data_IF_656310278068
#
_entry.id   IF_656310278068
#
_cell.length_a   1.000
_cell.length_b   1.000
_cell.length_c   1.000
_cell.angle_alpha   90.00
_cell.angle_beta   90.00
_cell.angle_gamma   90.00
#
_symmetry.space_group_name_H-M   'P 1'
#
loop_
_entity.id
_entity.type
_entity.pdbx_description
1 polymer ?
#
# COMPACT_ATOMS: atom_id res chain seq x y z
N UNK A 1 -33.21 13.32 -0.46
CA UNK A 1 -32.33 12.66 -0.21
C UNK A 1 -31.35 12.55 0.96
N UNK A 2 -30.92 14.05 1.34
CA UNK A 2 -30.38 13.99 3.00
C UNK A 2 -30.96 13.32 4.02
N UNK A 3 -31.91 13.71 4.17
CA UNK A 3 -32.69 12.76 4.93
C UNK A 3 -32.38 11.48 5.20
N UNK A 4 -33.14 10.95 3.84
CA UNK A 4 -33.13 9.39 3.64
C UNK A 4 -31.85 8.73 4.16
N UNK A 5 -30.82 9.24 3.15
CA UNK A 5 -29.68 8.98 3.52
C UNK A 5 -28.88 8.62 5.00
N UNK A 6 -29.28 9.54 5.47
CA UNK A 6 -28.73 9.68 7.19
C UNK A 6 -29.43 8.71 8.01
N UNK A 7 -30.66 8.64 7.37
CA UNK A 7 -31.83 7.66 8.29
C UNK A 7 -31.48 6.39 8.30
N UNK A 8 -31.31 6.16 6.86
CA UNK A 8 -31.35 4.76 6.15
C UNK A 8 -29.50 4.16 6.14
N UNK A 9 -28.66 4.91 5.40
CA UNK A 9 -27.60 4.88 5.48
C UNK A 9 -25.93 5.90 5.58
N UNK A 10 -26.11 5.89 7.11
CA UNK A 10 -25.36 6.88 8.14
C UNK A 10 -24.09 6.38 7.23
N UNK A 11 -23.00 5.56 7.49
CA UNK A 11 -22.08 5.28 6.78
C UNK A 11 -21.47 5.69 5.49
N UNK A 12 -22.43 5.68 4.65
CA UNK A 12 -22.23 6.40 3.03
C UNK A 12 -22.94 7.55 3.29
N UNK A 13 -23.28 8.36 4.11
CA UNK A 13 -23.07 9.39 3.91
C UNK A 13 -22.66 10.03 5.03
N UNK A 14 -22.12 9.78 6.10
CA UNK A 14 -20.74 9.94 7.17
C UNK A 14 -19.08 10.05 6.05
N UNK A 15 -19.06 8.85 5.75
CA UNK A 15 -17.50 8.97 4.81
C UNK A 15 -17.59 9.44 3.39
N UNK A 16 -19.13 10.46 2.96
CA UNK A 16 -18.95 10.87 1.87
C UNK A 16 -18.49 9.89 0.74
N UNK A 17 -18.98 8.86 0.74
CA UNK A 17 -18.50 8.09 -0.39
C UNK A 17 -19.16 8.05 -1.44
N UNK A 18 -20.56 8.77 -1.58
CA UNK A 18 -21.15 9.30 -2.94
C UNK A 18 -20.29 10.14 -3.87
N UNK A 19 -19.88 11.14 -3.43
CA UNK A 19 -18.55 12.36 -3.97
C UNK A 19 -17.24 11.74 -3.93
N UNK A 20 -16.87 10.92 -2.97
CA UNK A 20 -15.58 10.44 -3.40
C UNK A 20 -15.34 9.70 -4.82
N UNK A 21 -16.29 8.65 -4.70
CA UNK A 21 -15.81 7.42 -5.79
C UNK A 21 -16.15 8.01 -6.78
N UNK A 22 -17.32 8.90 -7.25
CA UNK A 22 -16.95 9.21 -8.81
C UNK A 22 -15.88 10.27 -9.03
N UNK A 23 -15.21 11.12 -7.97
CA UNK A 23 -14.63 11.78 -8.20
C UNK A 23 -13.12 11.37 -8.44
N UNK A 24 -12.92 10.04 -7.36
CA UNK A 24 -11.74 8.97 -7.62
C UNK A 24 -11.37 8.51 -8.78
N UNK A 25 -12.84 7.68 -9.42
CA UNK A 25 -13.39 7.41 -10.53
C UNK A 25 -12.74 8.34 -11.54
N UNK A 26 -12.76 9.42 -11.88
CA UNK A 26 -12.70 10.65 -12.63
C UNK A 26 -11.09 10.73 -12.76
N UNK A 27 -10.49 11.12 -11.61
CA UNK A 27 -9.35 11.49 -11.41
C UNK A 27 -8.29 9.93 -12.24
N UNK A 28 -8.55 8.68 -11.69
CA UNK A 28 -8.59 7.63 -12.07
C UNK A 28 -8.47 7.48 -14.17
N UNK A 29 -9.40 7.62 -14.27
CA UNK A 29 -10.00 8.02 -16.32
C UNK A 29 -8.54 8.74 -16.26
N UNK A 30 -8.72 10.31 -15.87
CA UNK A 30 -7.89 10.93 -16.32
C UNK A 30 -6.55 10.69 -16.59
N UNK A 31 -5.93 10.07 -15.55
CA UNK A 31 -4.52 9.49 -15.47
C UNK A 31 -4.34 8.31 -16.52
N UNK A 32 -5.17 7.53 -16.82
CA UNK A 32 -5.28 6.75 -17.91
C UNK A 32 -5.28 7.24 -19.13
N UNK A 33 -6.54 8.11 -19.45
CA UNK A 33 -5.97 8.52 -20.39
C UNK A 33 -4.90 9.15 -20.90
N UNK A 34 -4.49 10.16 -20.22
CA UNK A 34 -3.10 10.26 -20.15
C UNK A 34 -1.94 9.88 -20.73
N UNK A 35 -1.47 8.95 -19.74
CA UNK A 35 -0.74 7.61 -19.98
C UNK A 35 -1.09 7.13 -21.20
N UNK A 36 -2.19 6.75 -21.69
CA UNK A 36 -2.18 6.22 -22.85
C UNK A 36 -2.20 7.12 -23.88
N UNK A 37 -2.21 8.43 -23.91
CA UNK A 37 -2.15 9.51 -25.04
C UNK A 37 -0.39 9.70 -24.97
N UNK A 38 0.21 9.75 -24.16
CA UNK A 38 1.60 9.75 -24.27
C UNK A 38 2.74 8.62 -25.14
N UNK A 39 2.14 8.00 -25.42
CA UNK A 39 3.03 6.82 -25.86
C UNK A 39 3.04 7.68 -27.29
N UNK A 40 3.92 7.59 -27.94
CA UNK A 40 4.17 7.98 -28.95
C UNK A 40 5.36 6.98 -29.87
N UNK A 41 5.43 6.95 -31.21
CA UNK A 41 6.42 6.30 -32.06
C UNK A 41 7.81 6.85 -31.41
N UNK A 42 7.99 8.00 -31.71
CA UNK A 42 9.28 8.83 -31.31
C UNK A 42 9.39 8.05 -30.09
N UNK A 43 8.57 8.30 -28.90
CA UNK A 43 9.08 7.92 -27.37
C UNK A 43 9.69 6.68 -27.41
N UNK A 44 9.11 5.54 -28.32
CA UNK A 44 9.23 4.51 -28.35
C UNK A 44 10.92 3.50 -29.16
N UNK A 45 10.85 4.71 -29.79
CA UNK A 45 12.02 4.50 -30.98
C UNK A 45 13.39 4.78 -30.02
N UNK A 46 13.36 5.09 -28.72
CA UNK A 46 14.54 5.37 -27.98
C UNK A 46 15.07 4.32 -27.77
N UNK A 47 16.97 4.51 -27.78
CA UNK A 47 17.95 3.15 -27.30
C UNK A 47 17.06 2.47 -26.52
N UNK A 48 16.50 2.89 -25.09
CA UNK A 48 16.11 2.12 -23.57
C UNK A 48 14.99 3.13 -23.19
N UNK A 49 13.36 2.56 -23.43
CA UNK A 49 12.94 3.46 -23.19
C UNK A 49 11.91 2.18 -22.03
N UNK A 50 11.80 2.90 -21.01
CA UNK A 50 11.04 2.14 -19.66
C UNK A 50 9.77 2.95 -19.68
N UNK A 51 8.47 2.58 -18.94
CA UNK A 51 7.45 3.31 -18.80
C UNK A 51 7.62 3.95 -17.28
N UNK A 52 8.73 3.80 -16.83
CA UNK A 52 8.35 4.41 -15.29
C UNK A 52 9.66 5.76 -16.03
N UNK A 53 9.83 6.08 -17.15
CA UNK A 53 10.86 7.36 -17.31
C UNK A 53 9.36 8.62 -18.01
N UNK A 54 8.37 8.12 -17.83
CA UNK A 54 7.67 9.11 -18.80
C UNK A 54 6.71 9.40 -17.17
N UNK A 55 6.30 8.44 -16.40
CA UNK A 55 5.89 8.73 -15.05
C UNK A 55 6.85 9.71 -14.23
N UNK A 56 8.03 9.84 -13.99
CA UNK A 56 8.80 10.22 -13.25
C UNK A 56 9.20 11.91 -13.87
N UNK A 57 7.93 13.07 -14.02
CA UNK A 57 8.21 14.27 -14.50
C UNK A 57 6.95 14.70 -13.72
N UNK A 58 6.47 15.22 -14.76
CA UNK A 58 4.79 15.97 -14.65
C UNK A 58 4.26 15.02 -14.25
N UNK A 59 3.85 13.88 -14.69
CA UNK A 59 2.55 13.24 -14.02
C UNK A 59 2.88 13.00 -13.19
N UNK A 60 3.61 12.32 -12.15
CA UNK A 60 4.16 12.67 -11.01
C UNK A 60 3.57 13.90 -10.07
N UNK A 61 4.13 14.63 -10.26
CA UNK A 61 3.67 15.78 -9.61
C UNK A 61 2.54 16.24 -9.94
N UNK A 62 1.61 16.15 -10.38
CA UNK A 62 0.65 16.42 -10.68
C UNK A 62 -0.33 15.49 -10.16
N UNK A 63 0.10 14.21 -9.78
CA UNK A 63 -0.69 13.20 -9.18
C UNK A 63 -0.48 12.71 -7.28
N UNK A 64 0.59 13.61 -6.70
CA UNK A 64 0.91 14.42 -5.81
C UNK A 64 0.07 15.45 -5.77
N UNK A 65 -0.22 16.41 -6.01
CA UNK A 65 -0.87 17.80 -6.23
C UNK A 65 -2.26 16.76 -5.89
N UNK A 66 -3.19 15.94 -6.63
CA UNK A 66 -4.28 15.80 -7.05
C UNK A 66 -5.05 14.73 -5.27
N UNK A 67 -3.86 14.35 -4.97
CA UNK A 67 -3.75 13.42 -3.86
C UNK A 67 -4.19 14.23 -2.66
N UNK A 68 -2.98 15.25 -2.78
CA UNK A 68 -3.43 16.19 -1.30
C UNK A 68 -4.24 17.15 -1.67
N UNK A 69 -5.17 17.40 -2.52
CA UNK A 69 -6.69 18.23 -2.71
C UNK A 69 -7.32 17.16 -2.60
N UNK A 70 -7.76 15.82 -2.90
CA UNK A 70 -8.35 14.77 -2.64
C UNK A 70 -8.65 14.89 -0.99
N UNK A 71 -7.30 14.52 -0.43
CA UNK A 71 -6.89 13.88 0.97
C UNK A 71 -7.95 14.77 1.65
N UNK A 72 -6.72 16.18 1.39
CA UNK A 72 -7.82 17.92 1.91
C UNK A 72 -8.98 18.14 2.07
N UNK A 73 -9.66 17.86 0.84
CA UNK A 73 -11.23 18.12 0.58
C UNK A 73 -12.15 17.04 1.19
N UNK A 74 -11.67 15.88 1.11
CA UNK A 74 -12.12 14.97 1.83
C UNK A 74 -12.10 14.71 3.47
N UNK A 75 -11.15 15.31 3.84
CA UNK A 75 -10.98 15.30 5.49
C UNK A 75 -11.64 16.43 5.99
N UNK A 76 -11.92 17.60 5.16
CA UNK A 76 -12.53 18.41 5.63
C UNK A 76 -14.33 18.17 5.55
N UNK A 77 -14.47 17.69 5.26
CA UNK A 77 -15.82 16.71 4.57
C UNK A 77 -15.96 16.22 6.00
N UNK A 78 -14.89 14.64 5.49
CA UNK A 78 -15.52 13.77 6.27
C UNK A 78 -15.46 14.51 8.22
N UNK A 79 -14.38 15.39 8.86
CA UNK A 79 -14.10 15.95 10.16
C UNK A 79 -15.48 17.13 10.46
N UNK A 80 -15.98 17.17 9.58
CA UNK A 80 -17.18 18.41 10.02
C UNK A 80 -18.43 17.72 10.14
N UNK A 81 -18.39 16.40 10.31
CA UNK A 81 -19.52 15.87 10.95
C UNK A 81 -19.08 14.46 11.23
N UNK A 82 -18.57 14.70 13.00
CA UNK A 82 -18.14 13.77 13.46
C UNK A 82 -18.97 12.59 13.98
N UNK A 83 -20.07 11.80 13.79
CA UNK A 83 -21.10 10.88 14.14
C UNK A 83 -20.42 10.26 15.79
N UNK A 84 -19.38 9.72 15.93
CA UNK A 84 -18.55 9.28 17.37
C UNK A 84 -18.40 9.95 17.92
N UNK A 85 -18.40 11.53 18.26
CA UNK A 85 -18.38 12.57 19.33
C UNK A 85 -19.87 13.12 19.91
N UNK A 86 -21.20 12.51 19.35
CA UNK A 86 -22.44 12.36 19.23
C UNK A 86 -22.83 11.49 19.72
N UNK A 87 -22.36 10.34 20.31
CA UNK A 87 -23.13 9.21 21.71
C UNK A 87 -23.60 8.64 20.21
N UNK A 88 -23.93 8.64 19.04
CA UNK A 88 -24.84 7.62 18.48
C UNK A 88 -24.55 6.21 18.41
N UNK A 89 -25.32 5.41 18.61
CA UNK A 89 -25.26 4.05 18.89
C UNK A 89 -24.64 3.46 17.75
N UNK A 90 -23.49 3.08 17.88
CA UNK A 90 -23.11 2.55 16.48
C UNK A 90 -22.77 0.76 16.83
N UNK A 91 -23.13 0.07 15.99
CA UNK A 91 -22.44 -1.40 16.13
C UNK A 91 -21.47 -1.86 15.80
N UNK A 92 -20.72 -2.58 16.20
CA UNK A 92 -19.66 -3.44 15.70
C UNK A 92 -18.90 -3.57 14.16
N UNK A 93 -20.31 -4.15 13.92
CA UNK A 93 -20.16 -4.51 12.06
C UNK A 93 -20.31 -2.79 11.36
N UNK A 94 -20.75 -1.70 12.29
CA UNK A 94 -20.94 -0.76 11.44
C UNK A 94 -19.41 0.26 11.80
N UNK A 95 -19.05 -0.04 12.33
CA UNK A 95 -17.39 0.05 12.91
C UNK A 95 -16.62 -0.06 11.80
N UNK A 96 -16.41 -1.44 11.59
CA UNK A 96 -15.93 -2.53 10.70
C UNK A 96 -15.82 -2.19 9.23
N UNK A 97 -16.84 -1.89 8.78
CA UNK A 97 -17.67 -1.10 7.63
C UNK A 97 -16.90 0.19 7.37
N UNK A 98 -17.01 1.35 8.28
CA UNK A 98 -16.51 2.33 8.19
C UNK A 98 -14.91 2.33 7.59
N UNK A 99 -13.84 1.97 8.64
CA UNK A 99 -12.90 1.10 8.45
C UNK A 99 -12.45 0.73 6.69
N UNK A 100 -12.89 -0.55 6.76
CA UNK A 100 -12.85 -1.01 4.92
C UNK A 100 -13.48 0.40 3.71
N UNK A 101 -14.36 1.23 4.48
CA UNK A 101 -14.93 2.45 3.55
C UNK A 101 -13.78 3.49 3.30
N UNK A 102 -12.98 3.78 4.50
CA UNK A 102 -11.91 4.86 4.45
C UNK A 102 -10.94 3.68 4.14
N UNK A 103 -10.68 2.63 3.94
CA UNK A 103 -9.10 1.79 3.56
C UNK A 103 -9.96 1.69 1.48
N UNK A 104 -10.74 1.95 1.03
CA UNK A 104 -11.02 1.74 -0.11
C UNK A 104 -10.95 3.39 -0.90
N UNK A 105 -11.09 4.41 -0.25
CA UNK A 105 -11.71 5.93 -0.59
C UNK A 105 -9.91 6.26 -0.27
N UNK A 106 -9.20 5.90 0.53
CA UNK A 106 -7.66 5.98 0.64
C UNK A 106 -6.92 5.55 -0.41
N UNK A 107 -7.17 4.16 -0.69
CA UNK A 107 -6.75 3.35 -1.70
C UNK A 107 -6.76 4.28 -3.06
N UNK A 108 -8.12 4.53 -3.35
CA UNK A 108 -8.16 4.90 -4.47
C UNK A 108 -8.19 6.13 -4.70
N UNK A 109 -7.37 6.81 -4.05
CA UNK A 109 -7.04 8.17 -3.75
C UNK A 109 -4.98 8.16 -4.33
N UNK A 110 -4.85 7.39 -3.44
CA UNK A 110 -3.42 6.94 -3.17
C UNK A 110 -2.69 6.30 -4.47
N UNK A 111 -3.34 5.39 -5.30
CA UNK A 111 -3.33 4.57 -6.05
C UNK A 111 -3.45 5.13 -7.77
N UNK A 112 -3.94 6.58 -7.25
CA UNK A 112 -4.26 7.55 -8.76
C UNK A 112 -3.17 7.29 -9.56
N UNK A 113 -1.91 7.93 -9.52
CA UNK A 113 -1.05 7.73 -9.87
C UNK A 113 -0.66 6.53 -10.90
N UNK A 114 -0.80 5.37 -10.66
CA UNK A 114 -0.58 4.15 -11.13
C UNK A 114 -1.90 3.78 -12.23
N UNK A 115 -2.91 4.42 -12.59
CA UNK A 115 -3.75 4.61 -13.72
C UNK A 115 -2.69 5.41 -14.83
N UNK A 116 -2.02 5.86 -14.86
CA UNK A 116 -1.05 6.91 -15.53
C UNK A 116 -0.16 5.38 -16.42
N UNK A 117 0.13 4.85 -15.62
CA UNK A 117 1.50 3.48 -16.34
C UNK A 117 0.11 2.26 -16.73
N UNK A 118 -0.58 2.35 -16.41
CA UNK A 118 -1.75 1.58 -16.56
C UNK A 118 -1.95 1.70 -18.52
N UNK A 119 -2.25 2.91 -18.16
CA UNK A 119 -2.33 3.85 -19.75
C UNK A 119 -1.34 3.39 -20.70
N UNK A 120 -0.19 3.70 -20.75
CA UNK A 120 0.72 3.71 -21.12
C UNK A 120 0.76 2.10 -21.81
N UNK A 121 1.09 1.11 -20.59
CA UNK A 121 0.83 -0.50 -20.67
C UNK A 121 -0.37 -0.58 -21.92
N UNK A 122 -1.38 -0.14 -21.50
CA UNK A 122 -2.25 -0.61 -22.47
C UNK A 122 -2.38 0.29 -24.43
N UNK A 123 -1.63 1.20 -24.02
CA UNK A 123 -1.55 1.69 -25.48
C UNK A 123 -0.44 1.01 -26.05
N UNK A 124 0.55 0.75 -25.37
CA UNK A 124 1.59 -0.64 -26.16
C UNK A 124 1.07 -1.73 -26.60
N UNK A 125 0.26 -2.33 -25.67
CA UNK A 125 -0.46 -3.63 -26.10
C UNK A 125 -1.64 -3.40 -27.58
N UNK A 126 -2.25 -2.30 -27.23
CA UNK A 126 -3.16 -2.31 -28.24
C UNK A 126 -2.40 -1.16 -29.95
N UNK A 127 -1.33 -0.84 -29.70
CA UNK A 127 -0.22 -0.22 -31.12
C UNK A 127 0.51 -1.46 -31.73
N UNK A 128 1.44 -2.04 -30.80
CA UNK A 128 2.60 -2.77 -30.97
C UNK A 128 1.54 -3.95 -31.31
N UNK A 129 1.64 -4.78 -32.30
CA UNK A 129 1.10 -6.00 -32.08
C UNK A 129 2.36 -7.35 -31.83
N UNK A 130 1.76 -8.52 -31.72
CA UNK A 130 3.27 -9.43 -31.58
C UNK A 130 3.42 -9.66 -33.39
N UNK A 131 2.34 -9.83 -33.94
CA UNK A 131 2.81 -10.64 -35.31
C UNK A 131 3.77 -8.94 -35.60
N UNK A 132 3.71 -7.77 -35.35
CA UNK A 132 4.32 -6.46 -36.07
C UNK A 132 5.84 -6.70 -34.86
N UNK A 133 5.88 -6.81 -33.62
CA UNK A 133 7.09 -7.12 -33.10
C UNK A 133 7.81 -8.32 -33.51
N UNK A 134 7.42 -9.51 -33.74
CA UNK A 134 7.77 -11.02 -34.71
C UNK A 134 8.30 -10.42 -35.86
N UNK A 135 8.14 -9.66 -37.11
CA UNK A 135 8.08 -9.52 -38.20
C UNK A 135 8.96 -9.04 -38.42
N UNK A 136 9.92 -7.50 -37.03
CA UNK A 136 11.26 -6.95 -37.08
C UNK A 136 11.93 -7.63 -36.40
N UNK A 137 11.91 -8.02 -35.41
CA UNK A 137 12.91 -8.86 -34.82
C UNK A 137 13.22 -10.08 -35.20
N UNK A 138 12.55 -10.44 -35.91
CA UNK A 138 13.14 -11.69 -36.87
C UNK A 138 14.68 -11.61 -37.82
N UNK A 139 14.23 -10.13 -38.15
CA UNK A 139 15.17 -9.63 -39.22
C UNK A 139 16.99 -9.63 -38.68
N UNK A 140 16.83 -9.69 -37.67
CA UNK A 140 17.94 -9.40 -36.91
C UNK A 140 18.39 -10.84 -35.95
N UNK A 141 19.84 -10.94 -35.83
CA UNK A 141 20.57 -12.28 -35.46
C UNK A 141 20.22 -12.27 -33.63
N UNK A 142 20.01 -13.72 -32.97
CA UNK A 142 19.71 -13.37 -31.59
C UNK A 142 20.44 -12.57 -31.05
N UNK A 143 21.57 -12.48 -31.35
CA UNK A 143 22.94 -12.28 -30.13
C UNK A 143 22.68 -10.12 -30.89
N UNK A 144 21.89 -9.80 -31.37
CA UNK A 144 22.39 -8.43 -31.76
C UNK A 144 22.54 -7.63 -30.29
N UNK A 145 23.36 -6.89 -30.64
CA UNK A 145 23.66 -5.83 -29.35
C UNK A 145 23.73 -4.57 -29.49
N UNK A 146 23.52 -3.79 -28.99
CA UNK A 146 23.35 -2.04 -28.73
C UNK A 146 24.43 -1.59 -29.90
N UNK A 147 25.97 -2.01 -30.01
CA UNK A 147 27.08 -1.91 -31.32
C UNK A 147 25.84 -1.75 -32.39
N UNK A 148 25.87 -3.68 -32.80
CA UNK A 148 24.93 -3.52 -34.10
C UNK A 148 23.59 -2.44 -34.24
N UNK A 149 22.89 -2.16 -33.50
CA UNK A 149 22.07 -1.10 -33.98
C UNK A 149 22.49 0.04 -33.78
N UNK A 150 23.16 0.52 -33.56
CA UNK A 150 24.24 1.80 -33.58
C UNK A 150 24.98 1.96 -35.49
N UNK A 151 24.60 0.60 -36.00
CA UNK A 151 25.69 0.49 -37.22
C UNK A 151 24.46 0.47 -37.80
N UNK A 152 23.16 0.48 -37.34
CA UNK A 152 22.25 0.40 -38.55
C UNK A 152 21.83 1.84 -39.27
N UNK A 153 21.40 2.11 -40.65
CA UNK A 153 20.44 3.28 -40.91
C UNK A 153 19.28 4.00 -39.87
N UNK A 154 19.47 5.03 -39.58
CA UNK A 154 18.62 5.69 -38.74
C UNK A 154 17.12 5.15 -38.53
N UNK A 155 16.38 4.89 -39.76
CA UNK A 155 15.19 4.32 -39.63
C UNK A 155 14.73 3.08 -39.24
N UNK A 156 15.68 1.89 -39.53
CA UNK A 156 15.97 0.45 -38.92
C UNK A 156 16.28 0.56 -37.50
N UNK A 157 17.16 1.69 -37.07
CA UNK A 157 17.54 1.74 -35.85
C UNK A 157 16.30 2.31 -35.17
N UNK A 158 15.38 3.32 -35.45
CA UNK A 158 14.72 3.36 -34.88
C UNK A 158 13.29 2.31 -34.94
N UNK A 159 12.99 1.50 -35.91
CA UNK A 159 11.44 0.48 -36.15
C UNK A 159 12.54 -0.63 -35.21
N UNK A 160 13.30 -1.34 -35.12
CA UNK A 160 13.93 -2.11 -34.23
C UNK A 160 13.87 -1.79 -32.88
N UNK A 161 13.92 -0.13 -32.58
CA UNK A 161 14.13 -0.24 -30.89
C UNK A 161 12.53 0.28 -30.15
N UNK A 162 11.75 0.70 -31.36
CA UNK A 162 10.24 0.38 -30.98
C UNK A 162 9.32 -0.91 -30.92
N UNK A 163 10.40 -1.90 -31.93
CA UNK A 163 9.73 -3.45 -31.65
C UNK A 163 10.46 -4.00 -30.29
N UNK A 164 11.67 -3.73 -30.16
CA UNK A 164 12.31 -3.94 -29.15
C UNK A 164 11.86 -3.56 -27.47
N UNK A 165 11.50 -2.62 -27.75
CA UNK A 165 11.01 -1.52 -26.20
C UNK A 165 9.33 -2.41 -26.01
N UNK A 166 8.92 -2.44 -27.25
CA UNK A 166 6.98 -3.13 -26.93
C UNK A 166 7.07 -4.63 -26.69
N UNK A 167 8.20 -5.17 -27.07
CA UNK A 167 8.31 -6.87 -26.33
C UNK A 167 8.83 -6.57 -25.16
N UNK A 168 9.85 -5.79 -24.80
CA UNK A 168 10.12 -5.93 -22.86
C UNK A 168 8.80 -5.47 -22.46
N UNK A 169 8.19 -3.81 -22.52
CA UNK A 169 6.87 -4.18 -22.04
C UNK A 169 5.61 -4.85 -22.12
N UNK A 170 5.54 -6.05 -23.07
CA UNK A 170 4.80 -6.85 -23.15
C UNK A 170 4.98 -8.13 -22.68
N UNK A 171 6.40 -8.37 -22.29
CA UNK A 171 7.09 -9.54 -21.79
C UNK A 171 6.91 -9.62 -20.11
N UNK A 172 6.91 -7.75 -19.27
CA UNK A 172 7.26 -7.77 -17.66
C UNK A 172 5.12 -7.91 -17.89
N UNK A 173 5.21 -8.84 -16.41
CA UNK A 173 3.84 -8.28 -16.28
C UNK A 173 3.69 -7.26 -15.44
N UNK A 174 2.68 -6.37 -15.69
CA UNK A 174 2.56 -5.19 -15.00
C UNK A 174 2.87 -4.55 -13.32
N UNK A 175 2.44 -6.11 -12.13
CA UNK A 175 3.13 -6.18 -11.03
C UNK A 175 4.79 -6.06 -10.68
N UNK A 176 5.10 -7.51 -11.49
CA UNK A 176 6.30 -6.97 -11.40
C UNK A 176 7.33 -5.96 -11.62
N UNK A 177 7.06 -4.87 -12.75
CA UNK A 177 7.99 -4.02 -12.69
C UNK A 177 7.60 -2.80 -11.96
N UNK A 178 6.30 -2.85 -11.67
CA UNK A 178 5.69 -1.93 -10.46
C UNK A 178 5.61 -2.20 -9.24
N UNK A 179 6.35 -3.48 -8.52
CA UNK A 179 6.04 -3.79 -7.12
C UNK A 179 6.36 -3.38 -6.03
N UNK A 180 7.83 -2.37 -5.70
CA UNK A 180 7.67 -1.68 -5.05
C UNK A 180 7.04 -0.43 -4.97
N UNK A 181 6.49 0.55 -5.74
CA UNK A 181 5.25 1.30 -6.19
C UNK A 181 3.84 0.60 -5.74
N UNK A 182 3.72 -0.39 -5.91
CA UNK A 182 2.51 -1.03 -5.34
C UNK A 182 2.65 -1.22 -3.57
N UNK A 183 3.66 -1.90 -3.60
CA UNK A 183 3.79 -2.61 -2.09
C UNK A 183 3.78 -1.09 -0.97
N UNK A 184 4.51 -0.02 -1.64
CA UNK A 184 5.01 1.60 -0.98
C UNK A 184 3.04 2.24 -0.96
N UNK A 185 2.27 1.68 -1.44
CA UNK A 185 1.00 2.81 -2.10
C UNK A 185 0.27 1.57 -0.95
N UNK A 186 0.27 0.65 -0.83
CA UNK A 186 -0.45 -0.63 -0.26
C UNK A 186 -0.60 -0.13 1.20
N UNK A 187 1.05 0.01 1.64
CA UNK A 187 1.48 0.61 3.11
C UNK A 187 0.83 1.47 3.57
N UNK A 188 1.13 2.48 2.46
CA UNK A 188 0.68 3.85 2.81
C UNK A 188 -0.88 3.90 3.04
N UNK A 189 -1.34 3.25 2.11
CA UNK A 189 -3.16 3.26 1.98
C UNK A 189 -3.35 2.88 3.61
N UNK A 190 -2.85 1.30 4.24
CA UNK A 190 -3.33 0.82 5.61
C UNK A 190 -2.63 1.19 6.66
N UNK A 191 -1.49 2.35 6.55
CA UNK A 191 -0.91 3.05 7.78
C UNK A 191 -2.00 4.24 7.38
N UNK A 192 -2.13 5.12 6.62
CA UNK A 192 -2.90 6.72 6.55
C UNK A 192 -4.44 5.94 6.98
N UNK A 193 -4.90 5.17 6.55
CA UNK A 193 -6.49 4.45 7.10
C UNK A 193 -6.61 4.43 8.67
N UNK A 194 -5.62 3.56 9.04
CA UNK A 194 -5.41 2.90 10.23
C UNK A 194 -5.09 4.60 11.37
N UNK A 195 -4.41 5.30 10.96
CA UNK A 195 -4.37 6.55 11.72
C UNK A 195 -5.59 7.62 11.53
N UNK A 196 -6.25 7.19 11.03
CA UNK A 196 -7.30 8.32 10.58
C UNK A 196 -8.75 7.36 11.29
N UNK A 197 -8.57 6.16 11.08
CA UNK A 197 -9.51 5.19 12.19
C UNK A 197 -9.52 5.65 13.28
N UNK A 198 -8.60 5.55 14.30
CA UNK A 198 -8.07 5.54 15.33
C UNK A 198 -8.39 7.08 16.03
N UNK A 199 -8.21 8.04 15.04
CA UNK A 199 -8.40 9.89 15.51
C UNK A 199 -10.49 9.53 15.53
N UNK A 200 -10.81 9.08 14.41
CA UNK A 200 -12.57 8.85 14.52
C UNK A 200 -12.96 8.03 15.67
N UNK A 201 -11.98 6.91 15.79
CA UNK A 201 -12.62 6.50 17.14
C UNK A 201 -12.88 6.74 18.54
N UNK A 202 -11.63 7.42 18.63
CA UNK A 202 -11.17 7.81 19.95
C UNK A 202 -11.41 9.02 20.37
N UNK A 203 -10.82 10.15 20.03
CA UNK A 203 -10.27 11.31 19.65
C UNK A 203 -8.66 11.75 19.11
N UNK A 204 -9.20 13.40 18.62
CA UNK A 204 -7.58 13.69 18.29
C UNK A 204 -6.79 13.95 19.49
N UNK A 205 -6.97 14.05 21.15
CA UNK A 205 -6.23 13.90 22.12
C UNK A 205 -6.04 12.54 22.03
N UNK A 206 -6.72 11.73 22.29
CA UNK A 206 -6.52 10.07 22.25
C UNK A 206 -5.54 9.47 21.50
N UNK A 207 -5.03 10.11 20.08
CA UNK A 207 -4.61 9.74 19.07
C UNK A 207 -3.49 10.42 18.84
N UNK A 208 -3.16 11.38 19.15
CA UNK A 208 -1.78 12.01 19.41
C UNK A 208 -1.03 11.31 20.53
N UNK A 209 -1.51 11.25 21.67
CA UNK A 209 -1.15 9.94 22.80
C UNK A 209 -0.67 9.08 22.45
N UNK A 210 -1.36 8.28 21.92
CA UNK A 210 -1.16 7.01 20.89
C UNK A 210 0.02 7.34 20.35
N UNK A 211 0.39 8.19 19.38
CA UNK A 211 1.67 8.32 18.63
C UNK A 211 2.97 8.56 19.60
N UNK A 212 2.78 9.59 20.65
CA UNK A 212 3.67 9.54 21.62
C UNK A 212 4.29 8.61 21.92
N UNK A 213 3.15 8.13 23.07
CA UNK A 213 3.66 6.12 23.34
C UNK A 213 4.06 5.25 22.57
N UNK A 214 3.38 5.37 21.64
CA UNK A 214 4.06 3.97 20.25
C UNK A 214 5.44 4.55 20.25
N UNK A 215 5.84 6.16 19.83
CA UNK A 215 7.24 6.40 19.29
C UNK A 215 8.08 6.42 20.20
N UNK A 216 7.57 6.68 21.65
CA UNK A 216 8.28 6.27 22.81
C UNK A 216 8.85 4.36 23.13
N UNK A 217 7.66 4.07 23.02
CA UNK A 217 7.96 2.06 23.00
C UNK A 217 8.85 1.65 21.73
N UNK A 218 9.00 2.00 20.41
CA UNK A 218 9.58 1.92 19.24
C UNK A 218 11.10 2.08 19.62
N UNK A 219 11.27 3.69 20.55
CA UNK A 219 12.39 3.71 20.82
C UNK A 219 13.08 2.92 21.84
N UNK A 220 12.18 2.46 22.38
CA UNK A 220 12.48 1.86 23.78
C UNK A 220 12.90 0.48 23.68
N UNK A 221 11.99 -0.56 22.47
CA UNK A 221 12.45 -1.29 21.88
C UNK A 221 14.21 -1.41 21.02
N UNK A 222 14.25 -0.03 20.40
CA UNK A 222 15.57 -0.36 19.39
C UNK A 222 16.80 0.38 20.26
N UNK A 223 16.59 0.48 21.82
CA UNK A 223 17.35 0.32 23.12
C UNK A 223 17.46 -0.95 23.15
N UNK A 224 16.57 -1.67 23.39
CA UNK A 224 16.61 -3.12 23.73
C UNK A 224 17.50 -4.05 22.89
N UNK A 225 16.91 -3.82 21.53
CA UNK A 225 17.66 -4.15 20.17
C UNK A 225 19.37 -4.17 20.10
N UNK A 226 19.98 -3.35 20.51
CA UNK A 226 20.96 -2.47 20.50
C UNK A 226 21.63 -3.22 21.87
N UNK A 227 21.09 -2.95 22.77
CA UNK A 227 21.73 -4.17 23.67
C UNK A 227 22.09 -5.31 23.41
N UNK A 228 20.88 -5.92 23.16
CA UNK A 228 21.19 -6.86 22.73
C UNK A 228 22.17 -7.79 21.83
N UNK A 229 22.30 -6.72 21.20
CA UNK A 229 23.22 -7.21 20.06
C UNK A 229 24.68 -6.77 20.49
N UNK A 230 24.76 -6.00 21.54
CA UNK A 230 26.06 -5.80 22.31
C UNK A 230 26.06 -7.11 23.36
N UNK A 231 25.26 -7.52 23.52
CA UNK A 231 25.54 -9.15 24.81
C UNK A 231 26.58 -10.00 23.89
N UNK A 232 26.77 -9.91 22.80
CA UNK A 232 27.51 -10.76 21.96
C UNK A 232 27.12 -12.14 21.83
N UNK A 233 25.92 -12.52 22.44
CA UNK A 233 25.46 -13.88 22.55
C UNK A 233 25.82 -14.53 21.23
N UNK A 234 27.15 -15.37 21.20
CA UNK A 234 27.95 -16.06 20.29
C UNK A 234 27.21 -17.36 19.73
N UNK A 235 25.83 -17.45 19.70
CA UNK A 235 24.97 -18.43 19.48
C UNK A 235 24.13 -18.24 19.07
N UNK A 236 23.39 -18.71 17.18
CA UNK A 236 22.63 -18.80 16.66
C UNK A 236 21.12 -18.20 17.65
N UNK A 237 20.39 -17.49 17.30
CA UNK A 237 19.00 -17.39 18.39
C UNK A 237 18.85 -15.63 18.26
N UNK A 238 19.72 -14.88 17.46
CA UNK A 238 19.01 -13.68 18.29
C UNK A 238 17.86 -13.16 17.49
N UNK A 239 17.69 -13.28 16.66
CA UNK A 239 16.58 -13.05 15.06
C UNK A 239 15.40 -13.37 15.91
N UNK A 240 15.66 -14.42 16.64
CA UNK A 240 14.28 -15.45 17.11
C UNK A 240 13.91 -14.63 18.60
N UNK A 241 14.89 -14.51 19.44
CA UNK A 241 14.80 -13.40 20.92
C UNK A 241 13.98 -12.47 20.44
N UNK A 242 14.84 -11.74 19.55
CA UNK A 242 13.98 -10.11 19.12
C UNK A 242 12.20 -10.22 18.77
N UNK A 243 12.52 -10.85 17.87
CA UNK A 243 11.33 -11.80 17.31
C UNK A 243 10.06 -12.18 18.39
N UNK A 244 10.64 -12.84 19.90
CA UNK A 244 9.58 -13.65 20.85
C UNK A 244 9.26 -12.09 21.75
N UNK A 245 10.42 -11.35 21.70
CA UNK A 245 10.26 -9.89 22.63
C UNK A 245 9.03 -8.88 22.01
N UNK A 246 9.40 -9.04 20.26
CA UNK A 246 8.38 -8.13 20.29
C UNK A 246 6.68 -8.50 20.50
N UNK A 247 6.36 -9.88 19.85
CA UNK A 247 5.63 -10.22 20.34
C UNK A 247 4.79 -10.43 21.96
N UNK A 248 5.78 -10.36 23.11
CA UNK A 248 5.47 -10.76 24.44
C UNK A 248 5.09 -9.03 24.16
N UNK A 249 5.78 -7.81 23.64
CA UNK A 249 5.04 -6.56 23.90
C UNK A 249 4.08 -6.48 23.48
N UNK A 250 3.54 -6.85 22.42
CA UNK A 250 2.34 -6.83 21.59
C UNK A 250 1.33 -7.42 22.80
N UNK A 251 1.70 -8.44 22.85
CA UNK A 251 0.57 -9.17 23.94
C UNK A 251 0.45 -8.30 24.73
N UNK A 252 1.23 -7.87 25.31
CA UNK A 252 1.12 -7.58 26.57
C UNK A 252 0.03 -6.07 26.50
N UNK A 253 0.51 -5.16 25.37
CA UNK A 253 -0.11 -4.10 24.90
C UNK A 253 -1.95 -4.45 24.64
N UNK A 254 -1.84 -5.79 23.97
CA UNK A 254 -3.55 -6.40 23.48
C UNK A 254 -4.17 -6.52 24.94
N UNK A 255 -3.86 -7.31 25.61
CA UNK A 255 -4.54 -7.32 26.81
C UNK A 255 -4.24 -6.39 28.11
N UNK A 256 -3.56 -5.49 27.82
CA UNK A 256 -3.73 -4.05 28.84
C UNK A 256 -4.81 -3.91 28.38
N UNK A 257 -5.33 -3.29 26.47
CA UNK A 257 -6.12 -2.97 26.01
C UNK A 257 -7.83 -3.31 26.44
N UNK A 258 -7.91 -4.01 26.99
CA UNK A 258 -8.96 -4.96 27.07
C UNK A 258 -9.78 -4.90 28.50
N UNK A 259 -8.35 -4.88 29.60
CA UNK A 259 -8.13 -5.16 31.33
C UNK A 259 -8.12 -3.70 31.68
N UNK A 260 -8.03 -2.82 31.15
CA UNK A 260 -7.63 -1.74 31.48
C UNK A 260 -8.77 -0.90 32.41
N UNK A 261 -9.33 -0.22 33.50
CA UNK A 261 -10.39 0.00 33.94
C UNK A 261 -9.98 2.28 33.62
N UNK A 262 -9.28 2.55 33.50
CA UNK A 262 -8.80 3.83 32.83
C UNK A 262 -9.20 4.14 31.49
N UNK A 263 -9.96 4.97 31.15
CA UNK A 263 -10.39 5.05 29.86
C UNK A 263 -9.61 5.49 28.99
N UNK A 264 -8.71 6.50 29.56
CA UNK A 264 -7.74 7.05 28.40
C UNK A 264 -6.74 6.13 28.28
N UNK A 265 -6.46 5.44 29.34
CA UNK A 265 -5.25 4.63 29.03
C UNK A 265 -5.78 3.37 28.21
N UNK A 266 -6.55 2.87 28.60
CA UNK A 266 -7.33 1.81 27.29
C UNK A 266 -7.44 2.56 25.69
N UNK A 267 -7.93 3.34 25.67
CA UNK A 267 -7.81 4.22 24.75
C UNK A 267 -6.78 4.33 23.70
N UNK A 268 -5.75 4.19 24.29
CA UNK A 268 -4.17 4.58 24.01
C UNK A 268 -3.97 3.43 23.63
N UNK A 269 -4.01 2.27 24.46
CA UNK A 269 -3.45 0.90 24.36
C UNK A 269 -4.33 0.55 23.34
N UNK A 270 -5.36 0.33 23.26
CA UNK A 270 -6.42 0.21 21.76
C UNK A 270 -5.95 0.29 20.25
N UNK A 271 -5.73 1.86 20.08
CA UNK A 271 -4.86 2.31 19.49
C UNK A 271 -3.25 1.91 18.66
N UNK A 272 -2.86 1.55 19.96
CA UNK A 272 -1.81 1.01 19.31
C UNK A 272 -1.89 -0.61 18.78
N UNK A 273 -2.78 -1.31 19.21
CA UNK A 273 -2.75 -2.45 19.19
C UNK A 273 -3.21 -2.46 17.68
N UNK A 274 -3.99 -1.60 17.12
CA UNK A 274 -4.25 -1.54 16.14
C UNK A 274 -3.63 -1.23 14.63
N UNK A 275 -2.51 0.29 15.66
CA UNK A 275 -1.62 0.42 14.44
C UNK A 275 -0.28 -0.63 14.57
N UNK A 276 0.05 -1.19 15.58
CA UNK A 276 1.33 -2.23 15.60
C UNK A 276 0.78 -3.59 15.37
N UNK A 277 -0.42 -3.97 15.02
CA UNK A 277 -0.55 -5.49 14.53
C UNK A 277 0.06 -5.61 12.88
N UNK A 278 -0.16 -4.47 11.94
CA UNK A 278 0.07 -4.61 10.72
C UNK A 278 1.91 -4.97 10.67
N UNK A 279 2.69 -4.36 11.23
CA UNK A 279 3.93 -4.40 11.06
C UNK A 279 4.11 -5.66 11.54
N UNK A 280 3.98 -6.03 12.99
CA UNK A 280 3.80 -7.34 13.33
C UNK A 280 3.56 -8.20 12.59
N UNK A 281 2.68 -8.77 11.88
CA UNK A 281 2.58 -9.49 10.87
C UNK A 281 3.31 -9.85 9.77
N UNK A 282 4.14 -8.33 9.33
CA UNK A 282 4.78 -8.02 8.08
C UNK A 282 5.53 -9.07 9.00
N UNK A 283 6.74 -8.60 10.23
CA UNK A 283 7.84 -9.05 10.76
C UNK A 283 7.65 -10.88 10.95
N UNK A 284 5.96 -11.30 11.29
CA UNK A 284 5.91 -12.18 11.38
C UNK A 284 6.17 -13.26 9.85
N UNK A 285 5.78 -12.84 9.03
CA UNK A 285 5.78 -13.55 7.67
C UNK A 285 7.47 -13.47 7.44
N UNK A 286 8.15 -12.30 7.35
CA UNK A 286 9.18 -12.56 6.77
C UNK A 286 10.20 -13.51 7.77
N UNK A 287 9.64 -13.16 9.18
CA UNK A 287 10.54 -14.32 9.98
C UNK A 287 10.03 -15.98 10.17
N UNK A 288 9.21 -16.27 9.17
CA UNK A 288 8.74 -17.28 9.07
C UNK A 288 9.40 -17.79 7.24
N UNK A 289 9.17 -16.82 6.58
CA UNK A 289 10.06 -16.95 5.19
C UNK A 289 11.56 -17.12 5.60
N UNK A 290 11.71 -16.36 6.11
CA UNK A 290 13.73 -16.22 6.27
C UNK A 290 13.96 -18.01 6.93
N UNK A 291 13.21 -18.77 8.05
CA UNK A 291 12.93 -19.98 8.35
C UNK A 291 12.78 -21.23 7.58
N UNK A 292 11.86 -21.02 6.94
CA UNK A 292 11.22 -22.13 5.30
C UNK A 292 12.43 -22.04 4.70
N UNK A 293 12.62 -21.00 4.07
CA UNK A 293 13.47 -20.86 2.76
C UNK A 293 14.98 -20.61 2.92
N UNK A 294 15.70 -20.65 3.74
CA UNK A 294 16.82 -20.63 4.50
C UNK A 294 17.44 -22.14 4.35
N UNK A 295 16.57 -23.20 4.44
CA UNK A 295 16.57 -24.27 4.35
C UNK A 295 16.61 -25.38 3.09
N UNK A 296 16.87 -24.89 2.22
CA UNK A 296 16.27 -25.35 0.98
C UNK A 296 17.19 -24.57 -0.31
N UNK A 297 18.46 -24.24 0.19
CA UNK A 297 19.18 -23.66 -0.78
C UNK A 297 20.11 -24.12 -1.09
N UNK A 298 19.94 -25.08 -2.23
CA UNK A 298 21.15 -25.03 -3.24
C UNK A 298 20.49 -25.19 -4.73
N UNK A 299 20.44 -24.34 -5.68
CA UNK A 299 20.38 -24.26 -7.22
C UNK A 299 18.61 -24.19 -7.45
N UNK A 300 18.28 -23.28 -8.00
CA UNK A 300 17.08 -23.09 -9.12
C UNK A 300 17.02 -21.27 -9.16
N UNK A 301 16.74 -21.40 -10.85
CA UNK A 301 16.33 -20.07 -11.38
C UNK A 301 14.91 -19.79 -11.00
N UNK A 302 14.46 -20.37 -10.70
CA UNK A 302 13.06 -20.24 -10.00
C UNK A 302 12.83 -19.41 -8.66
N UNK A 303 14.25 -19.17 -8.40
CA UNK A 303 14.33 -17.81 -7.39
C UNK A 303 14.32 -16.46 -7.41
N UNK A 304 14.90 -16.00 -8.71
CA UNK A 304 14.31 -14.96 -9.23
C UNK A 304 12.60 -14.17 -9.65
N UNK A 305 12.00 -15.14 -9.96
CA UNK A 305 10.70 -15.03 -10.34
C UNK A 305 9.21 -15.18 -8.52
N UNK A 306 9.87 -15.91 -7.79
CA UNK A 306 9.55 -15.77 -6.67
C UNK A 306 10.27 -14.91 -5.66
N UNK A 307 11.03 -14.44 -5.42
CA UNK A 307 11.58 -13.25 -4.90
C UNK A 307 11.00 -12.00 -5.17
N UNK A 308 10.83 -11.76 -6.23
CA UNK A 308 10.06 -10.32 -7.04
C UNK A 308 8.75 -9.83 -5.99
N UNK A 309 7.81 -11.14 -5.84
CA UNK A 309 6.73 -11.31 -5.84
C UNK A 309 6.23 -11.26 -3.77
N UNK A 310 7.68 -11.96 -3.53
CA UNK A 310 7.67 -11.81 -2.28
C UNK A 310 7.48 -11.34 -1.32
N UNK A 311 8.10 -9.64 -1.70
CA UNK A 311 7.23 -8.56 -0.36
C UNK A 311 5.63 -8.68 -0.55
N UNK A 312 5.36 -8.50 -1.85
CA UNK A 312 4.00 -7.61 -2.28
C UNK A 312 3.00 -8.75 -1.53
N UNK A 313 3.18 -10.51 -1.73
CA UNK A 313 2.56 -11.40 -1.04
C UNK A 313 2.38 -11.38 0.19
N UNK A 314 3.90 -10.52 0.72
CA UNK A 314 3.95 -10.84 2.62
C UNK A 314 3.12 -9.30 2.46
N UNK A 315 3.00 -8.30 2.36
CA UNK A 315 2.54 -7.27 2.75
C UNK A 315 0.85 -7.18 2.00
N UNK A 316 0.70 -7.58 0.96
CA UNK A 316 -0.88 -8.07 0.63
C UNK A 316 -1.42 -9.10 1.72
N UNK A 317 -0.55 -10.27 1.63
CA UNK A 317 -1.19 -11.29 3.26
C UNK A 317 -1.20 -10.59 4.68
N UNK A 318 0.14 -9.40 4.91
CA UNK A 318 -0.56 -8.82 6.12
C UNK A 318 -1.52 -7.77 5.89
N UNK A 319 -1.99 -7.22 4.85
CA UNK A 319 -2.89 -6.68 5.42
C UNK A 319 -4.35 -6.58 5.32
N UNK A 320 -4.31 -8.43 4.52
CA UNK A 320 -5.70 -9.24 4.79
C UNK A 320 -5.98 -10.02 5.94
N UNK A 321 -4.63 -10.11 7.01
CA UNK A 321 -4.48 -10.42 7.81
C UNK A 321 -5.30 -9.23 9.20
N UNK A 322 -4.68 -8.17 8.80
CA UNK A 322 -4.64 -6.92 9.78
C UNK A 322 -6.33 -6.62 9.27
N UNK A 323 -7.05 -6.30 8.37
CA UNK A 323 -8.29 -6.34 8.09
C UNK A 323 -9.34 -7.14 8.95
N UNK A 324 -8.98 -8.90 8.83
CA UNK A 324 -9.46 -9.81 9.69
C UNK A 324 -9.37 -9.34 11.19
N UNK A 325 -8.21 -8.94 11.97
CA UNK A 325 -8.06 -8.89 12.89
C UNK A 325 -9.17 -7.34 13.46
N UNK A 326 -8.93 -6.32 12.76
CA UNK A 326 -9.73 -5.03 13.08
C UNK A 326 -11.25 -5.25 13.25
N UNK A 327 -11.84 -6.29 12.12
CA UNK A 327 -12.96 -6.89 12.20
C UNK A 327 -13.47 -7.44 13.76
N UNK A 328 -12.52 -8.95 14.29
CA UNK A 328 -12.66 -9.21 15.45
C UNK A 328 -12.13 -8.18 16.66
N UNK A 329 -11.34 -6.89 16.78
CA UNK A 329 -11.40 -6.44 17.44
C UNK A 329 -12.52 -4.98 17.79
N UNK A 330 -13.81 -4.77 16.75
CA UNK A 330 -14.62 -4.03 17.09
C UNK A 330 -15.21 -4.15 18.43
N UNK A 331 -15.28 -5.36 19.17
CA UNK A 331 -15.82 -5.85 20.40
C UNK A 331 -15.21 -5.30 21.46
N UNK A 332 -13.78 -5.17 21.06
CA UNK A 332 -13.04 -4.18 22.47
C UNK A 332 -13.31 -2.95 21.88
N UNK A 333 -13.24 -2.33 21.12
CA UNK A 333 -13.74 -0.72 20.90
C UNK A 333 -15.07 -0.54 21.04
N UNK A 334 -16.25 -0.92 21.22
CA UNK A 334 -17.29 -0.93 21.58
C UNK A 334 -17.56 -1.13 23.11
N UNK A 335 -16.85 -1.36 23.62
CA UNK A 335 -16.79 -2.10 24.95
C UNK A 335 -15.71 -1.07 25.68
N UNK A 336 -14.87 0.00 25.33
CA UNK A 336 -14.06 1.15 25.96
C UNK A 336 -14.92 1.88 25.56
N UNK A 337 -16.12 2.15 24.26
CA UNK A 337 -16.59 3.19 24.16
C UNK A 337 -17.45 3.33 24.96
N UNK A 338 -18.19 2.25 25.82
CA UNK A 338 -19.14 2.35 26.56
C UNK A 338 -18.96 2.68 28.38
N UNK A 339 -17.18 3.04 28.12
CA UNK A 339 -16.54 3.27 29.71
C UNK A 339 -17.30 4.69 30.41
N UNK A 340 -17.24 4.97 31.63
CA UNK A 340 -17.53 6.46 32.04
C UNK A 340 -16.43 7.22 31.49
N UNK A 341 -16.15 8.49 31.18
CA UNK A 341 -15.38 9.63 31.39
C UNK A 341 -14.40 9.33 32.56
#
# INVERSE_FOLDING_TARGET
MKKYLLERYPAIWNTHVIWALPLIFAIHLFFFLWGFATITDENMSNYSFGLENLFEGLPMVMSFIIIVLMLVGWFIRLFKNNAFERFYPVSEWQLFRQFVIYLFIMGGILSSGLSFTIGESAKVHLRYTDSYIHNVLQQYPKNFNFEDVERLPEAQQREYNIANNAKDIKKRLFVMEFNEEITMVETAVFILTSLLFIVRITSLRTALLTILFSGLLCLLFALLVVFILFMDIENYGEDSILFFLLWIIYLSILLYSTTSSNKLQRGIAMNITILAFFPIIIATLFFLEKRYFRRNYDNDIHYSLWHNFEELIIFSCSILLSIGFIGLYTNVIERWRAMPE
#
